data_IF_492960525951
#
_entry.id   IF_492960525951
#
_cell.length_a   1.000
_cell.length_b   1.000
_cell.length_c   1.000
_cell.angle_alpha   90.00
_cell.angle_beta   90.00
_cell.angle_gamma   90.00
#
_symmetry.space_group_name_H-M   'P 1'
#
loop_
_entity.id
_entity.type
_entity.pdbx_description
1 polymer ?
#
# COMPACT_ATOMS: atom_id res chain seq x y z
N UNK A 1 -59.71 -36.32 -29.73
CA UNK A 1 -59.38 -34.87 -28.52
C UNK A 1 -60.77 -34.10 -28.43
N UNK A 2 -61.41 -33.98 -27.20
CA UNK A 2 -62.06 -33.17 -27.62
C UNK A 2 -61.82 -31.36 -27.14
N UNK A 3 -62.40 -30.52 -27.47
CA UNK A 3 -62.46 -29.26 -27.13
C UNK A 3 -62.15 -28.72 -25.79
N UNK A 4 -62.93 -29.51 -24.77
CA UNK A 4 -62.18 -29.12 -23.30
C UNK A 4 -60.57 -29.80 -23.54
N UNK A 5 -60.55 -31.08 -23.47
CA UNK A 5 -58.66 -31.69 -23.49
C UNK A 5 -57.67 -30.41 -24.84
N UNK A 6 -58.15 -30.04 -25.29
CA UNK A 6 -57.41 -28.75 -26.31
C UNK A 6 -57.33 -27.98 -24.92
N UNK A 7 -58.78 -27.25 -24.93
CA UNK A 7 -58.36 -26.07 -24.00
C UNK A 7 -57.45 -26.18 -22.67
N UNK A 8 -57.73 -27.26 -21.71
CA UNK A 8 -56.44 -27.63 -20.94
C UNK A 8 -55.28 -27.45 -21.05
N UNK A 9 -55.13 -27.99 -22.27
CA UNK A 9 -53.74 -28.17 -22.80
C UNK A 9 -53.09 -27.03 -22.88
N UNK A 10 -53.76 -25.55 -23.89
CA UNK A 10 -53.52 -24.15 -24.16
C UNK A 10 -53.69 -23.83 -22.85
N UNK A 11 -54.18 -23.91 -21.68
CA UNK A 11 -54.14 -23.85 -20.61
C UNK A 11 -53.01 -23.87 -19.81
N UNK A 12 -52.94 -25.09 -19.64
CA UNK A 12 -51.51 -25.85 -19.01
C UNK A 12 -50.14 -25.16 -19.37
N UNK A 13 -50.22 -25.41 -21.33
CA UNK A 13 -49.01 -24.14 -21.66
C UNK A 13 -48.81 -22.86 -21.65
N UNK A 14 -49.86 -22.00 -21.54
CA UNK A 14 -49.89 -20.69 -20.89
C UNK A 14 -49.39 -20.60 -19.71
N UNK A 15 -49.76 -21.31 -18.99
CA UNK A 15 -49.59 -21.33 -17.32
C UNK A 15 -48.02 -21.93 -17.15
N UNK A 16 -47.22 -22.61 -18.02
CA UNK A 16 -45.97 -23.19 -18.01
C UNK A 16 -45.32 -22.07 -18.64
N UNK A 17 -45.43 -21.19 -19.74
CA UNK A 17 -44.53 -20.12 -20.19
C UNK A 17 -44.79 -19.07 -19.27
N UNK A 18 -45.86 -18.63 -18.26
CA UNK A 18 -45.79 -17.72 -17.34
C UNK A 18 -44.76 -17.86 -16.40
N UNK A 19 -45.08 -18.98 -15.83
CA UNK A 19 -44.00 -19.38 -14.59
C UNK A 19 -42.88 -19.05 -15.46
N UNK A 20 -42.31 -19.81 -16.32
CA UNK A 20 -40.63 -19.62 -17.03
C UNK A 20 -40.52 -18.27 -17.10
N UNK A 21 -41.15 -17.60 -17.56
CA UNK A 21 -40.72 -15.84 -17.57
C UNK A 21 -40.80 -15.30 -15.99
N UNK A 22 -41.59 -16.00 -15.18
CA UNK A 22 -41.58 -15.57 -14.05
C UNK A 22 -40.18 -15.69 -13.27
N UNK A 23 -39.70 -17.14 -13.43
CA UNK A 23 -38.58 -17.55 -13.01
C UNK A 23 -37.57 -17.21 -13.69
N UNK A 24 -37.84 -16.92 -14.53
CA UNK A 24 -35.99 -16.14 -15.29
C UNK A 24 -36.40 -14.56 -15.22
N UNK A 25 -37.63 -14.23 -14.88
CA UNK A 25 -37.26 -12.62 -14.25
C UNK A 25 -36.57 -12.51 -12.60
N UNK A 26 -37.12 -13.76 -11.87
CA UNK A 26 -36.69 -14.03 -10.59
C UNK A 26 -34.76 -14.03 -10.66
N UNK A 27 -34.49 -15.04 -11.54
CA UNK A 27 -33.35 -15.51 -11.54
C UNK A 27 -32.38 -14.14 -12.03
N UNK A 28 -32.82 -13.14 -13.54
CA UNK A 28 -32.13 -12.22 -13.90
C UNK A 28 -32.35 -11.33 -12.38
N UNK A 29 -32.89 -11.01 -11.81
CA UNK A 29 -32.82 -10.14 -10.62
C UNK A 29 -32.05 -10.32 -9.63
N UNK A 30 -32.00 -11.65 -9.64
CA UNK A 30 -30.93 -11.94 -8.54
C UNK A 30 -29.61 -12.55 -9.05
N UNK A 31 -29.33 -12.38 -10.24
CA UNK A 31 -27.89 -12.49 -10.89
C UNK A 31 -27.69 -10.63 -10.85
N UNK A 32 -28.03 -9.71 -11.22
CA UNK A 32 -27.99 -8.51 -10.77
C UNK A 32 -28.15 -7.68 -9.82
N UNK A 33 -28.56 -8.84 -9.11
CA UNK A 33 -28.58 -8.34 -7.28
C UNK A 33 -27.25 -8.87 -6.57
N UNK A 34 -26.70 -10.19 -6.79
CA UNK A 34 -24.92 -10.61 -6.98
C UNK A 34 -24.14 -10.30 -7.42
N UNK A 35 -24.29 -9.66 -8.51
CA UNK A 35 -23.38 -8.99 -8.98
C UNK A 35 -22.96 -7.37 -8.65
N UNK A 36 -24.01 -6.91 -8.42
CA UNK A 36 -23.69 -5.49 -7.56
C UNK A 36 -23.20 -5.81 -6.23
N UNK A 37 -23.63 -6.50 -5.56
CA UNK A 37 -23.06 -6.82 -4.04
C UNK A 37 -21.61 -7.13 -4.74
N UNK A 38 -21.05 -8.10 -5.04
CA UNK A 38 -19.98 -8.45 -5.99
C UNK A 38 -19.12 -7.47 -6.28
N UNK A 39 -19.53 -6.51 -7.09
CA UNK A 39 -18.94 -5.61 -7.51
C UNK A 39 -18.35 -4.87 -6.44
N UNK A 40 -19.22 -4.43 -5.28
CA UNK A 40 -18.93 -3.37 -4.39
C UNK A 40 -18.03 -4.00 -3.29
N UNK A 41 -18.26 -5.22 -3.07
CA UNK A 41 -17.25 -6.06 -2.52
C UNK A 41 -15.69 -6.11 -2.94
N UNK A 42 -15.82 -6.38 -4.55
CA UNK A 42 -14.91 -5.74 -5.21
C UNK A 42 -13.68 -4.36 -5.10
N UNK A 43 -14.80 -3.67 -4.94
CA UNK A 43 -14.37 -2.02 -4.92
C UNK A 43 -13.43 -1.53 -3.41
N UNK A 44 -14.63 -2.14 -2.76
CA UNK A 44 -14.33 -2.10 -1.44
C UNK A 44 -13.05 -2.54 -1.00
N UNK A 45 -12.83 -4.39 -1.32
CA UNK A 45 -11.45 -4.77 -1.04
C UNK A 45 -10.15 -3.74 -1.66
N UNK A 46 -10.55 -3.50 -2.82
CA UNK A 46 -9.55 -2.83 -3.53
C UNK A 46 -8.93 -1.78 -2.79
N UNK A 47 -10.11 -0.73 -2.21
CA UNK A 47 -9.48 0.62 -1.51
C UNK A 47 -8.94 0.31 -0.32
N UNK A 48 -9.71 -0.90 0.65
CA UNK A 48 -8.85 -1.32 1.54
C UNK A 48 -7.15 -1.94 1.22
N UNK A 49 -7.26 -2.50 0.30
CA UNK A 49 -5.69 -2.78 -0.35
C UNK A 49 -4.73 -1.98 -0.77
N UNK A 50 -5.60 -1.04 -1.51
CA UNK A 50 -5.08 0.07 -1.95
C UNK A 50 -4.01 1.26 -0.18
N UNK A 51 -4.83 1.73 0.50
CA UNK A 51 -4.56 1.72 1.45
C UNK A 51 -3.48 1.04 3.03
N UNK A 52 -3.60 0.22 2.66
CA UNK A 52 -2.68 -0.90 3.18
C UNK A 52 -1.22 -0.95 2.14
N UNK A 53 -1.30 -0.99 1.48
CA UNK A 53 -0.07 -0.82 0.03
C UNK A 53 0.46 0.63 0.34
N UNK A 54 -0.14 1.76 0.56
CA UNK A 54 0.39 2.96 1.13
C UNK A 54 0.67 3.14 2.31
N UNK A 55 0.49 2.25 3.19
CA UNK A 55 0.55 2.67 4.79
C UNK A 55 2.68 1.54 4.37
N UNK A 56 2.16 0.82 3.44
CA UNK A 56 3.66 -0.05 3.69
C UNK A 56 5.11 0.91 2.69
N UNK A 57 4.34 1.43 1.92
CA UNK A 57 5.32 2.13 0.84
C UNK A 57 5.48 3.21 1.80
N UNK A 58 5.07 4.07 2.67
CA UNK A 58 5.28 5.34 3.41
C UNK A 58 5.63 4.81 4.41
N UNK A 59 5.89 3.68 5.25
CA UNK A 59 6.71 3.27 6.16
C UNK A 59 7.83 2.74 6.03
N UNK A 60 8.25 1.88 4.51
CA UNK A 60 9.14 1.80 3.98
C UNK A 60 10.11 2.82 3.75
N UNK A 61 9.79 3.81 3.00
CA UNK A 61 10.22 5.42 2.82
C UNK A 61 10.36 5.97 4.03
N UNK A 62 9.94 5.87 5.09
CA UNK A 62 10.09 6.77 6.12
C UNK A 62 11.65 6.01 7.24
N UNK A 63 11.23 4.50 6.94
CA UNK A 63 12.44 4.24 7.72
C UNK A 63 13.36 3.86 6.63
N UNK A 64 13.69 4.35 5.57
CA UNK A 64 14.74 4.37 4.52
C UNK A 64 15.45 5.67 4.84
N UNK A 65 14.45 6.65 4.89
CA UNK A 65 14.75 8.17 5.04
C UNK A 65 15.66 8.54 6.48
N UNK A 66 15.12 7.64 7.56
CA UNK A 66 15.37 7.87 8.86
C UNK A 66 16.74 6.86 9.03
N UNK A 67 17.26 5.81 8.26
CA UNK A 67 17.96 5.13 7.38
C UNK A 67 19.70 5.86 7.43
N UNK A 68 19.06 6.83 6.16
CA UNK A 68 20.03 7.59 5.40
C UNK A 68 20.41 8.61 6.57
N UNK A 69 19.01 9.31 7.14
CA UNK A 69 19.86 10.35 8.55
C UNK A 69 20.52 9.97 9.34
N UNK A 70 20.65 8.83 9.96
CA UNK A 70 21.05 8.20 11.04
C UNK A 70 22.64 7.81 10.22
N UNK A 71 22.59 7.69 9.30
CA UNK A 71 23.97 7.02 8.31
C UNK A 71 24.71 8.40 8.64
N UNK A 72 24.14 9.61 7.79
CA UNK A 72 24.93 10.86 7.80
C UNK A 72 25.11 11.78 9.20
N UNK A 73 24.35 11.36 9.94
CA UNK A 73 24.53 11.79 11.50
C UNK A 73 25.93 11.04 11.89
N UNK A 74 26.39 9.69 11.78
CA UNK A 74 26.99 9.16 12.46
C UNK A 74 28.42 9.10 11.64
N UNK A 75 28.60 10.00 10.12
CA UNK A 75 29.61 10.21 9.24
C UNK A 75 29.79 11.32 9.84
N UNK A 76 28.87 12.18 9.87
CA UNK A 76 29.15 13.58 10.29
C UNK A 76 29.87 13.60 11.53
N UNK A 77 29.42 12.64 12.53
CA UNK A 77 30.15 12.56 14.28
C UNK A 77 31.98 12.37 13.91
N UNK A 78 31.82 11.23 13.20
CA UNK A 78 33.15 10.76 12.63
C UNK A 78 34.02 11.73 12.25
N UNK A 79 33.47 12.24 11.43
CA UNK A 79 34.52 13.51 10.99
C UNK A 79 34.16 14.57 11.86
N UNK A 80 33.75 15.24 12.60
CA UNK A 80 34.16 16.00 13.53
C UNK A 80 35.13 15.64 15.03
N UNK A 81 35.20 14.52 15.24
CA UNK A 81 35.95 14.26 16.41
C UNK A 81 37.46 13.47 15.69
N UNK A 82 37.43 13.50 14.03
CA UNK A 82 38.66 13.06 13.37
C UNK A 82 39.13 14.97 13.00
N UNK A 83 38.70 15.89 12.92
CA UNK A 83 39.02 17.38 13.03
C UNK A 83 39.20 18.01 14.30
N UNK A 84 38.86 16.78 15.68
CA UNK A 84 39.20 17.90 16.71
C UNK A 84 40.45 17.13 17.01
N UNK A 85 40.49 15.30 16.31
CA UNK A 85 41.82 14.67 17.10
C UNK A 85 42.83 15.61 16.28
N UNK A 86 42.86 16.44 14.98
CA UNK A 86 43.63 16.76 14.27
C UNK A 86 44.14 18.10 14.78
N UNK A 87 42.66 18.93 15.57
CA UNK A 87 43.21 19.98 15.64
C UNK A 87 43.82 20.50 17.10
N UNK A 88 43.73 19.52 17.93
CA UNK A 88 44.54 18.82 19.26
C UNK A 88 45.60 18.39 18.75
N UNK A 89 46.14 17.77 18.01
CA UNK A 89 47.60 17.26 17.23
C UNK A 89 48.19 18.20 17.09
N UNK A 90 48.01 19.12 16.35
CA UNK A 90 48.33 20.63 15.13
C UNK A 90 48.15 21.28 16.09
N UNK A 91 47.75 21.93 17.14
CA UNK A 91 48.16 22.61 18.21
C UNK A 91 49.14 22.67 19.28
N UNK A 92 49.25 21.13 19.45
CA UNK A 92 50.62 20.90 19.89
C UNK A 92 51.47 21.23 19.43
N UNK A 93 51.91 20.38 18.06
CA UNK A 93 52.92 20.69 17.59
C UNK A 93 53.08 22.42 16.92
N UNK A 94 52.42 22.80 16.75
CA UNK A 94 52.35 24.33 16.82
C UNK A 94 52.84 25.40 18.10
N UNK A 95 52.59 24.67 19.23
CA UNK A 95 53.28 24.87 20.60
C UNK A 95 54.31 24.58 20.51
N UNK A 96 55.20 23.43 19.85
CA UNK A 96 56.40 22.85 20.56
C UNK A 96 57.31 23.53 19.52
N UNK A 97 56.71 24.07 17.89
CA UNK A 97 57.17 24.53 17.04
C UNK A 97 58.09 25.95 17.71
N UNK A 98 57.64 26.96 18.38
CA UNK A 98 57.20 27.97 19.02
C UNK A 98 57.96 28.00 20.45
N UNK A 99 58.31 26.89 20.97
CA UNK A 99 59.15 26.74 22.03
C UNK A 99 60.32 25.94 21.84
N UNK A 100 60.82 25.39 20.39
CA UNK A 100 61.79 25.04 19.90
C UNK A 100 62.56 26.02 19.28
N UNK A 101 61.62 27.17 18.43
CA UNK A 101 62.31 28.50 17.93
C UNK A 101 62.82 29.46 19.27
N UNK A 102 61.94 29.15 20.19
CA UNK A 102 62.50 30.09 21.33
C UNK A 102 63.66 29.51 22.01
N UNK A 103 63.34 28.59 21.99
CA UNK A 103 65.05 27.49 22.55
C UNK A 103 66.10 27.75 21.74
N UNK A 104 66.20 28.03 20.62
CA UNK A 104 67.13 27.42 20.03
C UNK A 104 68.55 28.54 19.67
N UNK A 105 67.62 29.56 20.02
CA UNK A 105 68.39 31.55 20.62
C UNK A 105 69.25 30.91 21.48
#
# INVERSE_FOLDING_TARGET
MSMGEVLRSIKKAEQGAEKRLLDAQDEASKVLSDARKKSSEMIQSAAEESVAMTQTILDAARSKGQGEADSVKSEGSKDIAAIDTNSAKNQDEAVQMVVDALMSE
#
